data_IF_037469355325
#
_entry.id   IF_037469355325
#
_cell.length_a   1.000
_cell.length_b   1.000
_cell.length_c   1.000
_cell.angle_alpha   90.00
_cell.angle_beta   90.00
_cell.angle_gamma   90.00
#
_symmetry.space_group_name_H-M   'P 1'
#
loop_
_entity.id
_entity.type
_entity.pdbx_description
1 polymer ?
#
# COMPACT_ATOMS: atom_id res chain seq x y z
N UNK A 1 -6.46 6.52 -9.43
CA UNK A 1 -4.87 6.65 -9.74
C UNK A 1 -3.99 6.35 -9.17
N UNK A 2 -2.61 5.80 -9.05
CA UNK A 2 -1.79 5.17 -8.46
C UNK A 2 -1.11 6.35 -7.84
N UNK A 3 -1.22 6.62 -6.29
CA UNK A 3 0.19 7.23 -5.40
C UNK A 3 0.87 6.55 -5.54
N UNK A 4 2.09 7.00 -5.87
CA UNK A 4 3.84 6.94 -5.50
C UNK A 4 4.11 7.51 -4.05
N UNK A 5 3.76 6.84 -2.57
CA UNK A 5 4.44 7.57 -2.01
C UNK A 5 5.76 6.88 -1.99
N UNK A 6 6.32 8.18 -1.12
CA UNK A 6 8.26 8.43 -1.15
C UNK A 6 8.18 8.22 0.60
N UNK A 7 8.81 7.57 1.11
CA UNK A 7 9.44 6.56 1.91
C UNK A 7 11.20 6.62 2.98
N UNK A 8 11.63 7.38 2.62
CA UNK A 8 13.63 8.16 2.50
C UNK A 8 13.75 7.18 3.54
N UNK A 9 13.03 7.51 4.71
CA UNK A 9 13.43 6.86 6.37
C UNK A 9 14.11 5.30 6.02
N UNK A 10 12.54 4.71 5.19
CA UNK A 10 12.80 3.09 5.37
C UNK A 10 14.40 2.28 4.58
N UNK A 11 15.34 3.32 4.51
CA UNK A 11 16.47 3.05 3.73
C UNK A 11 17.91 2.88 4.68
N UNK A 12 17.31 3.85 5.89
CA UNK A 12 18.11 4.29 6.89
C UNK A 12 17.72 3.22 7.99
N UNK A 13 18.92 3.06 9.11
CA UNK A 13 20.40 2.74 8.16
C UNK A 13 20.25 1.11 7.16
N UNK A 14 21.08 1.21 6.31
CA UNK A 14 21.17 0.25 5.21
C UNK A 14 21.33 -1.47 6.77
N UNK A 15 20.23 -2.16 5.82
CA UNK A 15 20.37 -3.55 6.73
C UNK A 15 21.99 -4.19 7.22
N UNK A 16 22.16 -4.36 8.06
CA UNK A 16 23.49 -4.69 8.64
C UNK A 16 23.86 -6.88 8.60
N UNK A 17 24.67 -6.86 7.54
CA UNK A 17 24.52 -8.45 7.37
C UNK A 17 24.78 -9.17 8.30
N UNK A 18 25.71 -8.99 9.85
CA UNK A 18 25.89 -9.74 10.94
C UNK A 18 24.55 -10.00 11.93
N UNK A 19 23.59 -8.57 11.53
CA UNK A 19 22.35 -9.26 12.13
C UNK A 19 21.86 -10.35 11.55
N UNK A 20 21.74 -11.46 10.20
CA UNK A 20 21.38 -12.64 9.57
C UNK A 20 21.87 -13.48 10.07
N UNK A 21 21.25 -14.58 10.08
CA UNK A 21 21.77 -16.06 9.46
C UNK A 21 21.99 -16.42 8.84
N UNK A 22 23.02 -16.95 8.11
CA UNK A 22 23.49 -17.90 6.55
C UNK A 22 23.15 -18.95 6.91
N UNK A 23 22.09 -19.02 5.40
CA UNK A 23 21.56 -20.30 4.77
C UNK A 23 22.66 -21.26 4.26
N UNK A 24 21.90 -22.71 4.13
CA UNK A 24 22.87 -23.30 2.90
C UNK A 24 23.28 -22.92 1.60
N UNK A 25 22.20 -21.87 1.00
CA UNK A 25 22.12 -21.38 -0.20
C UNK A 25 22.47 -19.91 -0.37
N UNK A 26 22.50 -19.16 1.15
CA UNK A 26 22.41 -17.45 0.85
C UNK A 26 23.18 -17.13 2.13
N UNK A 27 24.40 -16.42 1.46
CA UNK A 27 24.72 -15.81 2.83
C UNK A 27 24.14 -14.45 3.67
N UNK A 28 24.52 -14.63 4.90
CA UNK A 28 24.36 -13.37 5.52
C UNK A 28 24.16 -11.92 4.55
N UNK A 29 25.03 -11.93 4.10
CA UNK A 29 25.40 -10.74 2.90
C UNK A 29 24.34 -10.37 1.73
N UNK A 30 24.25 -11.78 1.31
CA UNK A 30 22.83 -11.52 0.70
C UNK A 30 21.64 -11.52 1.00
N UNK A 31 21.77 -11.98 1.87
CA UNK A 31 20.17 -11.53 2.93
C UNK A 31 19.55 -9.77 3.15
N UNK A 32 21.01 -9.26 4.07
CA UNK A 32 20.88 -7.90 4.18
C UNK A 32 20.48 -7.12 2.74
N UNK A 33 21.57 -7.45 1.62
CA UNK A 33 21.22 -6.76 0.46
C UNK A 33 19.97 -7.13 -0.58
N UNK A 34 19.33 -8.05 -0.55
CA UNK A 34 17.61 -8.44 -0.68
C UNK A 34 16.76 -7.90 -0.05
N UNK A 35 17.19 -8.06 0.95
CA UNK A 35 16.37 -6.84 2.19
C UNK A 35 16.55 -5.35 1.89
N UNK A 36 17.51 -4.87 2.22
CA UNK A 36 17.60 -3.18 1.62
C UNK A 36 17.28 -3.11 0.09
N UNK A 37 17.42 -3.96 -0.62
CA UNK A 37 16.64 -3.59 -2.25
C UNK A 37 15.21 -3.82 -1.93
N UNK A 38 14.85 -4.55 -1.15
CA UNK A 38 12.87 -4.24 -1.25
C UNK A 38 12.28 -3.26 -0.68
N UNK A 39 13.41 -3.08 0.90
CA UNK A 39 12.96 -1.75 1.51
C UNK A 39 13.59 -0.19 0.39
N UNK A 40 14.41 -0.35 -0.18
CA UNK A 40 14.86 0.91 -1.49
C UNK A 40 13.69 0.77 -2.31
N UNK A 41 12.77 -0.42 -2.91
CA UNK A 41 11.64 -0.53 -4.07
C UNK A 41 10.67 0.13 -3.08
N UNK A 42 10.39 -0.42 -2.19
CA UNK A 42 9.68 0.30 -1.37
C UNK A 42 9.37 1.90 -0.75
N UNK A 43 10.73 2.04 -0.70
CA UNK A 43 10.94 3.47 0.00
C UNK A 43 11.01 4.36 -1.12
N UNK A 44 10.84 3.90 -2.78
CA UNK A 44 10.31 4.79 -3.62
C UNK A 44 8.72 4.84 -4.44
N UNK A 45 8.10 4.07 -3.56
CA UNK A 45 6.98 4.11 -3.84
C UNK A 45 6.44 2.96 -4.97
N UNK A 46 7.49 1.80 -4.97
CA UNK A 46 7.23 0.89 -5.66
C UNK A 46 6.87 0.83 -7.26
N UNK A 47 7.95 1.60 -7.64
CA UNK A 47 7.81 2.03 -9.20
C UNK A 47 8.00 0.84 -10.36
N UNK A 48 7.29 0.88 -11.12
CA UNK A 48 7.46 -0.11 -12.25
C UNK A 48 8.63 -0.17 -12.80
N UNK A 49 9.21 0.74 -13.16
CA UNK A 49 10.48 0.81 -13.54
C UNK A 49 11.36 0.39 -12.58
N UNK A 50 11.78 0.06 -11.80
CA UNK A 50 12.58 -0.63 -10.79
C UNK A 50 11.92 -2.02 -10.80
N UNK A 51 11.00 -2.55 -10.73
CA UNK A 51 10.57 -4.36 -10.82
C UNK A 51 11.47 -4.70 -11.59
N UNK A 52 11.80 -6.18 -11.17
CA UNK A 52 12.73 -6.74 -12.19
C UNK A 52 12.51 -8.23 -11.42
N UNK A 53 13.03 -9.15 -12.00
CA UNK A 53 12.93 -10.69 -11.68
C UNK A 53 13.52 -11.07 -10.51
N UNK A 54 14.58 -10.11 -9.77
CA UNK A 54 15.21 -10.49 -8.30
C UNK A 54 13.80 -10.33 -7.61
N UNK A 55 13.45 -8.98 -7.74
CA UNK A 55 12.52 -8.80 -6.86
C UNK A 55 11.40 -9.65 -6.74
N UNK A 56 10.53 -9.64 -7.63
CA UNK A 56 9.68 -11.00 -8.53
C UNK A 56 10.44 -12.61 -7.52
N UNK A 57 11.37 -12.84 -7.80
CA UNK A 57 11.66 -14.26 -7.33
C UNK A 57 11.62 -14.70 -5.63
N UNK A 58 12.15 -13.52 -5.11
CA UNK A 58 11.92 -13.20 -4.10
C UNK A 58 10.90 -12.64 -3.27
N UNK A 59 9.89 -12.06 -3.34
CA UNK A 59 8.79 -11.60 -3.09
C UNK A 59 8.13 -12.67 -3.43
N UNK A 60 7.94 -13.67 -4.22
CA UNK A 60 6.66 -14.39 -4.60
C UNK A 60 6.66 -15.61 -3.70
N UNK A 61 8.14 -15.82 -2.87
CA UNK A 61 8.75 -17.07 -1.98
C UNK A 61 8.52 -16.29 -0.49
N UNK A 62 8.64 -15.04 -0.46
CA UNK A 62 8.50 -14.34 1.09
C UNK A 62 7.23 -13.58 1.06
N UNK A 63 6.60 -14.10 2.36
CA UNK A 63 5.40 -12.95 3.05
C UNK A 63 3.70 -13.65 2.03
N UNK A 64 3.90 -14.90 1.68
CA UNK A 64 2.93 -16.18 1.26
C UNK A 64 2.17 -15.37 -0.08
N UNK A 65 2.65 -14.52 -1.00
CA UNK A 65 1.94 -13.86 -1.93
C UNK A 65 2.14 -15.39 -3.09
N UNK A 66 0.28 -15.36 -3.91
CA UNK A 66 0.72 -16.20 -4.73
C UNK A 66 1.14 -15.89 -5.99
N UNK A 67 1.74 -16.91 -6.05
CA UNK A 67 2.73 -16.54 -8.01
C UNK A 67 1.81 -16.27 -8.88
N UNK A 68 2.15 -15.40 -9.53
CA UNK A 68 1.28 -14.71 -11.14
C UNK A 68 2.26 -15.54 -11.90
N UNK A 69 1.05 -16.18 -12.91
CA UNK A 69 2.12 -17.06 -14.45
C UNK A 69 3.57 -16.29 -14.80
N UNK A 70 3.27 -14.62 -14.96
CA UNK A 70 4.77 -13.85 -14.96
C UNK A 70 4.79 -12.73 -14.18
N UNK A 71 6.26 -12.39 -14.07
CA UNK A 71 6.12 -10.79 -13.35
C UNK A 71 5.59 -9.74 -13.53
N UNK A 72 5.11 -9.44 -14.91
CA UNK A 72 4.54 -8.13 -14.85
C UNK A 72 2.69 -8.62 -14.60
N UNK A 73 2.13 -9.49 -14.49
CA UNK A 73 1.13 -9.61 -13.96
C UNK A 73 1.16 -9.64 -12.33
N UNK A 74 2.13 -9.76 -11.62
CA UNK A 74 2.39 -9.60 -10.46
C UNK A 74 2.51 -8.48 -10.10
N UNK A 75 3.08 -7.58 -10.94
CA UNK A 75 2.83 -6.52 -10.07
C UNK A 75 1.71 -5.14 -10.78
N UNK A 76 1.39 -5.75 -12.17
CA UNK A 76 -0.08 -5.31 -12.17
C UNK A 76 -1.30 -5.67 -10.76
N UNK A 77 -1.36 -7.12 -10.67
CA UNK A 77 -2.30 -7.63 -9.35
C UNK A 77 -1.93 -6.27 -7.68
N UNK A 78 -0.56 -6.62 -7.86
CA UNK A 78 0.01 -6.49 -6.09
C UNK A 78 0.12 -4.94 -5.73
N UNK A 79 0.23 -4.18 -6.73
CA UNK A 79 1.30 -2.95 -6.88
C UNK A 79 0.51 -1.64 -7.91
N UNK A 80 -0.35 -2.45 -9.01
CA UNK A 80 -0.74 -0.71 -9.94
C UNK A 80 -1.20 -0.05 -9.31
N UNK A 81 -2.12 -0.47 -8.21
CA UNK A 81 -3.20 0.58 -7.58
C UNK A 81 -2.80 1.52 -6.41
N UNK A 82 -3.33 2.36 -5.59
CA UNK A 82 -3.24 2.88 -4.23
C UNK A 82 -3.62 1.53 -3.64
N UNK A 83 -4.62 0.56 -3.56
CA UNK A 83 -5.33 -0.27 -2.80
C UNK A 83 -4.87 -1.28 -2.93
N UNK A 84 -4.16 -2.01 -4.25
CA UNK A 84 -3.27 -2.76 -3.99
C UNK A 84 -2.29 -2.83 -3.71
N UNK A 85 -1.46 -1.53 -3.55
CA UNK A 85 -0.35 -1.35 -2.28
C UNK A 85 -0.63 -0.88 -1.21
N UNK A 86 -1.80 -1.06 -0.83
CA UNK A 86 -1.99 -0.88 0.82
C UNK A 86 -1.92 -2.60 1.24
N UNK A 87 -2.70 -3.10 0.51
CA UNK A 87 -2.91 -4.58 0.64
C UNK A 87 -1.50 -5.61 0.41
N UNK A 88 -1.12 -5.01 -0.35
CA UNK A 88 0.47 -5.78 -0.43
C UNK A 88 1.36 -5.54 1.10
N UNK A 89 1.17 -4.08 1.33
CA UNK A 89 1.74 -3.69 2.91
C UNK A 89 1.35 -4.64 4.03
N UNK A 90 -0.04 -4.61 4.12
CA UNK A 90 -0.77 -4.90 4.90
C UNK A 90 -0.79 -6.82 5.38
N UNK A 91 -0.60 -7.08 3.48
CA UNK A 91 0.23 -8.75 3.94
C UNK A 91 1.46 -9.41 4.26
N UNK A 92 2.42 -8.03 4.08
CA UNK A 92 3.57 -7.90 4.28
C UNK A 92 3.64 -7.79 6.20
N UNK A 93 3.22 -6.95 6.34
CA UNK A 93 2.91 -6.30 7.54
C UNK A 93 2.30 -7.93 8.73
N UNK A 94 1.67 -8.46 8.26
CA UNK A 94 0.53 -9.49 8.85
C UNK A 94 1.36 -11.08 8.94
N UNK A 95 2.36 -11.02 7.55
CA UNK A 95 3.06 -12.44 7.79
C UNK A 95 3.84 -12.86 8.98
N UNK A 96 3.38 -14.27 9.51
CA UNK A 96 4.06 -14.58 10.28
C UNK A 96 5.40 -15.28 10.69
N UNK A 97 5.96 -14.66 9.73
CA UNK A 97 7.37 -15.38 9.10
C UNK A 97 8.17 -16.28 9.74
N UNK A 98 7.30 -17.44 9.44
CA UNK A 98 7.47 -19.07 9.20
C UNK A 98 9.13 -19.22 9.19
N UNK A 99 9.15 -20.26 10.41
CA UNK A 99 10.88 -21.16 10.49
C UNK A 99 11.90 -20.66 10.87
N UNK A 100 12.97 -21.37 10.90
CA UNK A 100 14.18 -20.85 11.39
C UNK A 100 15.10 -20.23 10.60
N UNK A 101 15.69 -19.05 10.96
CA UNK A 101 16.47 -17.95 10.40
C UNK A 101 17.57 -19.33 9.31
N UNK A 102 18.18 -20.44 9.72
CA UNK A 102 19.21 -21.06 9.72
C UNK A 102 18.87 -21.76 7.84
N UNK A 103 17.77 -21.96 8.24
CA UNK A 103 17.02 -22.56 6.59
C UNK A 103 16.25 -21.95 5.65
N UNK A 104 15.54 -20.71 6.52
CA UNK A 104 14.46 -19.73 5.86
C UNK A 104 14.87 -18.21 6.14
N UNK A 105 14.00 -17.26 5.31
CA UNK A 105 14.29 -15.81 5.17
C UNK A 105 13.77 -15.02 6.22
N UNK A 106 13.50 -15.83 7.60
CA UNK A 106 12.18 -15.30 8.95
C UNK A 106 12.98 -14.08 9.24
N UNK A 107 14.38 -14.22 9.12
CA UNK A 107 14.98 -12.80 10.46
C UNK A 107 14.82 -12.09 9.07
N UNK A 108 14.89 -11.91 7.95
CA UNK A 108 14.96 -10.69 6.93
C UNK A 108 13.73 -9.86 7.08
N UNK A 109 12.55 -11.18 7.09
CA UNK A 109 11.18 -10.51 6.63
C UNK A 109 10.83 -10.05 7.81
N UNK A 110 11.23 -10.28 9.32
CA UNK A 110 10.99 -9.86 10.76
C UNK A 110 11.87 -8.09 10.73
N UNK A 111 12.67 -8.36 10.25
CA UNK A 111 13.30 -7.08 9.79
C UNK A 111 12.45 -6.18 9.11
N UNK A 112 12.18 -6.74 7.85
CA UNK A 112 11.38 -5.84 6.84
C UNK A 112 9.93 -5.46 7.38
N UNK A 113 9.26 -6.02 8.17
CA UNK A 113 7.63 -5.52 9.03
C UNK A 113 8.16 -4.60 9.72
N UNK A 114 9.44 -4.71 10.54
CA UNK A 114 9.90 -3.79 11.99
C UNK A 114 9.76 -2.53 11.16
N UNK A 115 10.53 -2.47 10.25
CA UNK A 115 10.30 -0.98 9.45
C UNK A 115 9.16 -0.52 9.06
N UNK A 116 8.45 -1.50 8.31
CA UNK A 116 7.60 -0.59 8.07
C UNK A 116 6.30 -0.45 8.56
N UNK A 117 6.26 -0.86 9.80
CA UNK A 117 5.40 -0.68 11.13
C UNK A 117 5.72 0.86 11.64
N UNK A 118 7.44 0.56 11.95
CA UNK A 118 8.15 1.82 12.23
C UNK A 118 7.98 3.01 11.93
N UNK A 119 7.74 2.91 10.06
CA UNK A 119 7.49 3.90 9.26
C UNK A 119 6.15 4.39 8.85
N UNK A 120 5.11 3.48 9.46
CA UNK A 120 3.68 3.50 9.09
C UNK A 120 3.30 4.19 8.17
N UNK A 121 3.86 3.30 6.58
CA UNK A 121 3.39 3.14 5.70
C UNK A 121 2.20 2.89 5.26
N UNK A 122 1.57 1.92 5.84
CA UNK A 122 0.20 1.84 5.26
C UNK A 122 -0.68 2.41 5.76
N UNK A 123 -0.90 3.15 6.79
CA UNK A 123 -1.17 4.43 7.66
C UNK A 123 -1.68 5.77 6.62
N UNK A 124 -0.04 6.30 5.72
CA UNK A 124 0.26 7.06 5.20
C UNK A 124 -0.64 6.71 3.78
N UNK A 125 -0.57 5.70 3.30
CA UNK A 125 -1.46 4.90 2.11
C UNK A 125 -2.94 5.30 2.25
N UNK A 126 -3.08 4.84 3.14
CA UNK A 126 -4.73 4.71 3.89
C UNK A 126 -5.55 6.31 3.16
N UNK A 127 -4.48 7.37 4.20
CA UNK A 127 -4.72 8.80 4.05
C UNK A 127 -4.84 9.34 2.91
N UNK A 128 -3.52 9.01 2.13
CA UNK A 128 -3.70 9.24 0.54
C UNK A 128 -4.80 8.84 -0.45
N UNK A 129 -5.25 7.91 0.16
CA UNK A 129 -6.30 7.10 -0.82
C UNK A 129 -7.74 8.20 -0.31
N UNK A 130 -7.54 8.21 0.73
CA UNK A 130 -8.88 8.85 1.62
C UNK A 130 -9.40 10.50 0.83
N UNK A 131 -7.95 11.07 0.85
CA UNK A 131 -7.67 12.08 0.30
C UNK A 131 -8.06 12.04 -1.27
N UNK A 132 -7.81 11.30 -2.36
CA UNK A 132 -7.82 10.76 -3.51
C UNK A 132 -9.46 11.20 -3.45
N UNK A 133 -10.52 9.69 -2.80
CA UNK A 133 -11.73 10.14 -2.89
C UNK A 133 -12.02 11.46 -2.55
N UNK A 134 -12.16 11.82 -1.80
CA UNK A 134 -12.59 13.05 -1.40
C UNK A 134 -12.69 14.36 -2.48
N UNK A 135 -11.28 14.09 -2.96
CA UNK A 135 -11.10 15.24 -4.09
C UNK A 135 -12.02 14.36 -5.54
N UNK A 136 -12.09 13.31 -5.64
CA UNK A 136 -12.99 12.97 -6.84
C UNK A 136 -14.51 13.45 -6.79
N UNK A 137 -14.78 13.01 -5.31
CA UNK A 137 -16.31 13.07 -4.65
C UNK A 137 -16.60 15.03 -5.15
N UNK A 138 -15.59 15.41 -4.45
CA UNK A 138 -15.97 17.16 -4.70
C UNK A 138 -15.61 17.77 -6.05
N UNK A 139 -15.11 17.03 -7.03
CA UNK A 139 -15.04 17.35 -8.37
C UNK A 139 -16.39 16.95 -9.02
N UNK A 140 -16.76 15.74 -9.04
CA UNK A 140 -18.09 15.52 -9.22
C UNK A 140 -19.01 16.34 -9.05
N UNK A 141 -19.62 16.33 -7.19
CA UNK A 141 -20.34 17.07 -6.94
C UNK A 141 -20.11 18.34 -7.41
N UNK A 142 -19.18 19.34 -8.12
CA UNK A 142 -18.97 20.74 -8.72
C UNK A 142 -19.54 20.32 -10.00
N UNK A 143 -18.89 19.66 -10.70
CA UNK A 143 -19.46 18.82 -12.55
C UNK A 143 -20.92 18.56 -12.13
N UNK A 144 -21.69 17.92 -11.19
CA UNK A 144 -23.03 17.60 -11.37
C UNK A 144 -23.82 19.41 -10.76
N UNK A 145 -23.28 19.88 -9.66
CA UNK A 145 -24.27 21.12 -9.43
C UNK A 145 -24.21 22.73 -10.93
N UNK A 146 -22.86 22.09 -11.61
CA UNK A 146 -22.67 22.88 -12.64
C UNK A 146 -23.61 22.55 -13.47
N UNK A 147 -23.82 21.75 -14.02
CA UNK A 147 -24.83 20.71 -14.93
C UNK A 147 -25.84 20.97 -14.61
N UNK A 148 -26.78 20.90 -13.39
CA UNK A 148 -27.85 21.02 -12.82
C UNK A 148 -28.53 22.38 -12.59
N UNK A 149 -27.44 23.50 -12.24
CA UNK A 149 -27.61 24.73 -12.53
C UNK A 149 -28.14 25.66 -12.97
N UNK A 150 -28.11 24.90 -14.53
CA UNK A 150 -29.00 25.54 -15.85
C UNK A 150 -29.98 24.77 -15.73
N UNK A 151 -30.51 23.96 -15.46
CA UNK A 151 -31.86 22.84 -15.35
C UNK A 151 -33.16 23.65 -14.43
N UNK A 152 -32.37 24.43 -13.26
CA UNK A 152 -33.49 25.11 -12.35
C UNK A 152 -34.15 25.62 -12.61
N UNK A 153 -35.67 25.71 -13.04
CA UNK A 153 -36.17 26.61 -14.30
C UNK A 153 -36.79 28.12 -13.11
N UNK A 154 -36.43 29.24 -13.81
CA UNK A 154 -36.30 30.50 -12.70
C UNK A 154 -37.74 30.49 -12.26
N UNK A 155 -38.07 29.97 -10.83
CA UNK A 155 -39.19 30.23 -10.29
C UNK A 155 -39.51 28.70 -9.42
N UNK A 156 -38.71 27.52 -9.63
CA UNK A 156 -39.04 26.22 -8.26
C UNK A 156 -39.21 27.00 -7.09
N UNK A 157 -40.27 26.56 -6.50
CA UNK A 157 -40.56 27.37 -5.12
C UNK A 157 -39.31 26.51 -4.27
N UNK A 158 -38.86 27.07 -3.53
CA UNK A 158 -37.95 26.37 -2.13
C UNK A 158 -39.13 26.03 -1.44
N UNK A 159 -39.07 24.50 -1.30
CA UNK A 159 -40.01 23.52 -0.46
C UNK A 159 -39.61 24.67 1.12
N UNK A 160 -41.08 24.57 1.49
CA UNK A 160 -40.67 24.96 2.78
C UNK A 160 -40.02 23.61 3.58
N UNK A 161 -39.33 24.34 4.58
CA UNK A 161 -38.84 23.14 5.55
C UNK A 161 -39.67 22.80 5.85
N UNK A 162 -39.96 21.46 6.32
CA UNK A 162 -40.77 20.63 6.33
C UNK A 162 -40.62 20.90 8.37
N UNK A 163 -41.34 21.48 8.77
CA UNK A 163 -40.91 21.80 10.81
C UNK A 163 -41.08 20.22 11.52
N UNK A 164 -39.63 20.37 12.17
CA UNK A 164 -39.51 18.61 12.79
C UNK A 164 -40.80 18.10 12.82
N UNK A 165 -41.97 17.08 12.74
CA UNK A 165 -43.16 16.65 13.27
C UNK A 165 -42.60 16.33 14.89
N UNK A 166 -43.02 16.66 15.81
CA UNK A 166 -42.85 15.94 16.84
C UNK A 166 -43.68 15.08 17.30
N UNK A 167 -43.64 13.33 17.44
CA UNK A 167 -44.27 12.36 17.62
C UNK A 167 -44.42 12.40 19.05
N UNK A 168 -45.33 13.01 19.16
CA UNK A 168 -46.55 13.16 20.52
C UNK A 168 -46.50 11.45 20.60
N UNK A 169 -46.03 11.23 21.78
CA UNK A 169 -46.91 9.76 22.88
C UNK A 169 -48.25 10.00 23.08
N UNK A 170 -48.72 8.77 22.32
CA UNK A 170 -49.44 7.87 23.34
C UNK A 170 -49.34 6.43 23.86
#
# INVERSE_FOLDING_TARGET
MSAELKCATLRNPPLASHAYVATSFETAEDKARMGDMLLSFIARGMPRSAWNKRLYRRLSNMFGFIAHYDINGFWEEQLSTTQARIAFLEQIEAYPCWGQPTHTWSDVERAIQNRLRAARLVDAYRDELRRDKERTERAMLAALSAKYKHLAPAGAPMMPSADPVQLGLF
#
